data_IF_649268477623
#
_entry.id   IF_649268477623
#
_cell.length_a   1.000
_cell.length_b   1.000
_cell.length_c   1.000
_cell.angle_alpha   90.00
_cell.angle_beta   90.00
_cell.angle_gamma   90.00
#
_symmetry.space_group_name_H-M   'P 1'
#
loop_
_entity.id
_entity.type
_entity.pdbx_description
1 polymer ?
#
# COMPACT_ATOMS: atom_id res chain seq x y z
N UNK A 1 8.48 -4.52 10.99
CA UNK A 1 8.67 -3.45 10.40
C UNK A 1 7.86 -2.31 11.05
N UNK A 2 6.31 -2.52 11.09
CA UNK A 2 5.87 -1.39 12.25
C UNK A 2 6.64 -0.95 13.20
N UNK A 3 6.44 -2.04 14.32
CA UNK A 3 7.33 -2.24 15.34
C UNK A 3 9.06 -2.02 15.54
N UNK A 4 9.35 -1.97 14.46
CA UNK A 4 10.98 -2.27 13.91
C UNK A 4 10.93 -0.38 13.88
N UNK A 5 10.59 -0.02 13.48
CA UNK A 5 10.46 1.82 13.30
C UNK A 5 9.92 2.25 14.72
N UNK A 6 9.19 1.86 15.42
CA UNK A 6 8.87 2.30 16.75
C UNK A 6 7.59 2.67 17.00
N UNK A 7 6.64 2.21 15.83
CA UNK A 7 5.07 2.47 16.07
C UNK A 7 3.92 1.91 17.07
N UNK A 8 3.62 1.95 17.48
CA UNK A 8 2.82 1.82 18.91
C UNK A 8 1.16 1.48 18.81
N UNK A 9 1.02 1.85 17.55
CA UNK A 9 -0.67 1.71 16.63
C UNK A 9 -0.56 0.33 16.76
N UNK A 10 -2.10 0.26 17.39
CA UNK A 10 -2.73 -1.51 17.55
C UNK A 10 -2.78 -1.66 15.89
N UNK A 11 -2.73 -3.05 15.45
CA UNK A 11 -3.02 -3.86 14.32
C UNK A 11 -4.41 -4.46 14.09
N UNK A 12 -4.68 -4.74 13.01
CA UNK A 12 -6.09 -5.72 12.74
C UNK A 12 -5.35 -6.41 11.66
N UNK A 13 -4.86 -7.50 11.55
CA UNK A 13 -4.53 -8.29 10.40
C UNK A 13 -5.86 -8.89 9.78
N UNK A 14 -6.51 -8.76 8.61
CA UNK A 14 -7.59 -9.41 8.19
C UNK A 14 -7.19 -10.50 7.42
N UNK A 15 -7.54 -11.57 7.79
CA UNK A 15 -7.01 -13.22 7.11
C UNK A 15 -8.37 -13.73 5.76
N UNK A 16 -8.04 -14.08 4.72
CA UNK A 16 -8.57 -14.92 3.98
C UNK A 16 -9.06 -16.03 4.17
N UNK A 17 -10.46 -16.67 4.56
CA UNK A 17 -10.65 -17.54 4.48
C UNK A 17 -10.00 -19.10 5.42
N UNK A 18 -9.52 -18.41 6.66
CA UNK A 18 -8.69 -19.09 7.31
C UNK A 18 -9.45 -20.01 8.14
N UNK A 19 -8.72 -21.44 8.04
CA UNK A 19 -9.08 -22.19 9.42
C UNK A 19 -8.85 -21.62 10.28
N UNK A 20 -9.12 -22.48 11.43
CA UNK A 20 -8.95 -21.86 13.13
C UNK A 20 -7.95 -22.30 13.77
N UNK A 21 -7.15 -23.17 12.78
CA UNK A 21 -5.46 -23.58 12.99
C UNK A 21 -4.47 -22.19 12.50
N UNK A 22 -5.08 -21.77 11.24
CA UNK A 22 -4.30 -20.88 10.60
C UNK A 22 -4.20 -19.68 11.61
N UNK A 23 -5.56 -19.02 11.84
CA UNK A 23 -5.86 -17.84 13.20
C UNK A 23 -5.34 -18.15 13.66
N UNK A 24 -5.08 -19.36 14.73
CA UNK A 24 -4.30 -19.53 15.77
C UNK A 24 -2.86 -19.16 16.16
N UNK A 25 -2.55 -19.75 14.30
CA UNK A 25 -1.09 -19.62 14.31
C UNK A 25 -0.42 -18.28 14.14
N UNK A 26 -1.37 -17.44 13.50
CA UNK A 26 -1.59 -15.95 13.75
C UNK A 26 -1.47 -15.35 14.73
N UNK A 27 -2.40 -15.47 15.53
CA UNK A 27 -2.48 -15.07 17.46
C UNK A 27 -1.29 -15.71 18.37
N UNK A 28 -0.39 -16.71 18.15
CA UNK A 28 0.27 -17.05 18.88
C UNK A 28 1.25 -16.28 18.21
N UNK A 29 2.01 -16.10 16.66
CA UNK A 29 3.41 -15.64 16.10
C UNK A 29 2.91 -14.01 16.38
N UNK A 30 2.14 -13.54 16.18
CA UNK A 30 1.78 -11.60 15.79
C UNK A 30 1.29 -11.07 16.80
N UNK A 31 1.09 -11.98 18.62
CA UNK A 31 0.22 -11.62 19.49
C UNK A 31 1.26 -10.38 20.34
N UNK A 32 2.63 -10.83 20.01
CA UNK A 32 3.86 -9.99 21.03
C UNK A 32 3.56 -8.91 20.09
N UNK A 33 3.50 -8.62 19.00
CA UNK A 33 3.69 -7.58 18.16
C UNK A 33 2.29 -6.82 18.10
N UNK A 34 1.38 -7.14 19.23
CA UNK A 34 -0.13 -5.92 19.42
C UNK A 34 -0.54 -6.40 18.33
N UNK A 35 -0.74 -7.25 17.85
CA UNK A 35 -1.55 -7.76 16.45
C UNK A 35 -2.83 -8.56 16.46
N UNK A 36 -4.00 -7.90 16.14
CA UNK A 36 -5.63 -9.10 16.08
C UNK A 36 -5.65 -9.65 14.75
N UNK A 37 -5.80 -10.80 14.54
CA UNK A 37 -5.80 -11.70 13.82
C UNK A 37 -7.61 -12.15 13.59
N UNK A 38 -8.03 -11.64 12.27
CA UNK A 38 -9.70 -11.51 12.09
C UNK A 38 -9.77 -12.06 10.84
N UNK A 39 -10.82 -13.43 10.87
CA UNK A 39 -11.14 -13.79 9.62
C UNK A 39 -12.30 -13.09 8.90
N UNK A 40 -11.97 -12.68 7.30
CA UNK A 40 -13.02 -12.19 6.85
C UNK A 40 -14.48 -12.73 7.06
N UNK A 41 -14.22 -13.64 6.87
CA UNK A 41 -15.78 -14.97 6.54
C UNK A 41 -16.35 -15.29 7.81
N UNK A 42 -15.83 -14.51 8.95
CA UNK A 42 -16.74 -14.45 10.28
C UNK A 42 -17.88 -13.11 10.33
N UNK A 43 -17.64 -12.38 9.46
CA UNK A 43 -18.32 -11.19 9.05
C UNK A 43 -18.91 -11.11 7.93
N UNK A 44 -18.91 -12.46 7.17
CA UNK A 44 -20.05 -12.41 6.15
C UNK A 44 -21.04 -13.20 6.14
N UNK A 45 -21.15 -14.15 7.44
CA UNK A 45 -21.97 -14.85 7.97
C UNK A 45 -23.36 -14.54 7.89
N UNK A 46 -24.07 -15.07 6.99
CA UNK A 46 -25.24 -15.07 6.85
C UNK A 46 -26.30 -16.20 7.34
N UNK A 47 -27.09 -15.58 8.33
CA UNK A 47 -28.54 -16.77 8.97
C UNK A 47 -28.66 -17.40 7.83
N UNK A 48 -28.57 -18.81 8.17
CA UNK A 48 -29.24 -19.74 7.14
C UNK A 48 -31.01 -19.65 7.08
N UNK A 49 -31.47 -19.00 7.49
CA UNK A 49 -32.82 -19.14 7.17
C UNK A 49 -33.35 -17.82 6.03
N UNK A 50 -32.21 -16.83 5.84
CA UNK A 50 -32.11 -16.11 4.77
C UNK A 50 -31.96 -16.87 3.23
N UNK A 51 -31.94 -18.10 2.99
CA UNK A 51 -31.40 -18.93 1.68
C UNK A 51 -30.90 -17.78 0.88
N UNK A 52 -29.82 -17.15 1.45
CA UNK A 52 -28.87 -16.69 0.23
C UNK A 52 -27.60 -17.11 0.78
N UNK A 53 -26.93 -17.61 -0.79
CA UNK A 53 -25.78 -17.81 -0.76
C UNK A 53 -24.52 -16.61 0.52
N UNK A 54 -23.93 -16.64 0.69
CA UNK A 54 -22.20 -16.21 1.31
C UNK A 54 -21.58 -15.64 0.26
N UNK A 55 -21.34 -14.28 0.00
CA UNK A 55 -20.89 -13.51 -0.99
C UNK A 55 -19.87 -14.41 -0.66
N UNK A 56 -18.51 -14.56 -1.74
CA UNK A 56 -17.34 -15.03 -1.77
C UNK A 56 -16.56 -13.90 -2.36
N UNK A 57 -15.46 -13.01 -1.52
CA UNK A 57 -14.90 -12.23 -1.79
C UNK A 57 -13.32 -12.76 -2.66
N UNK A 58 -13.20 -12.26 -3.74
CA UNK A 58 -11.81 -12.75 -4.75
C UNK A 58 -11.01 -11.06 -4.64
N UNK A 59 -9.68 -11.67 -4.55
CA UNK A 59 -8.26 -11.00 -4.44
C UNK A 59 -8.68 -8.96 -4.18
N UNK A 60 -9.09 -8.14 -4.86
CA UNK A 60 -9.02 -7.00 -4.51
C UNK A 60 -10.29 -6.25 -3.58
N UNK A 61 -11.21 -7.44 -3.74
CA UNK A 61 -11.83 -7.22 -3.04
C UNK A 61 -11.80 -7.34 -1.04
N UNK A 62 -11.03 -8.06 -0.72
CA UNK A 62 -10.86 -8.05 0.44
C UNK A 62 -10.35 -6.27 1.28
N UNK A 63 -10.02 -5.82 0.22
CA UNK A 63 -9.15 -4.74 0.74
C UNK A 63 -10.51 -3.45 1.69
N UNK A 64 -11.62 -3.35 0.92
CA UNK A 64 -12.77 -2.54 1.45
C UNK A 64 -13.51 -2.93 2.37
N UNK A 65 -13.22 -4.46 2.24
CA UNK A 65 -14.30 -4.71 3.39
C UNK A 65 -13.05 -5.49 4.82
N UNK A 66 -12.27 -5.17 4.53
CA UNK A 66 -11.07 -4.93 6.00
C UNK A 66 -11.20 -3.65 6.31
N UNK A 67 -11.25 -2.79 5.81
CA UNK A 67 -11.83 -1.48 6.33
C UNK A 67 -12.91 -1.36 6.54
N UNK A 68 -13.93 -1.90 6.05
CA UNK A 68 -15.53 -1.92 6.70
C UNK A 68 -15.50 -2.25 7.61
N UNK A 69 -14.57 -3.80 7.71
CA UNK A 69 -15.13 -4.45 9.21
C UNK A 69 -14.28 -4.31 10.32
N UNK A 70 -12.87 -3.54 10.03
CA UNK A 70 -12.22 -3.05 11.41
C UNK A 70 -12.72 -2.29 12.19
N UNK A 71 -12.71 -2.34 13.36
CA UNK A 71 -12.87 -1.94 14.57
C UNK A 71 -12.75 -0.43 14.89
N UNK A 72 -11.48 0.13 14.11
CA UNK A 72 -10.46 1.52 14.31
C UNK A 72 -11.84 2.58 13.37
N UNK A 73 -12.02 4.07 13.73
CA UNK A 73 -12.22 5.23 13.52
C UNK A 73 -11.45 5.50 11.95
N UNK A 74 -10.31 5.76 13.26
CA UNK A 74 -8.80 6.72 12.35
C UNK A 74 -8.46 5.05 11.50
N UNK A 75 -7.85 4.63 10.39
CA UNK A 75 -7.15 3.71 10.16
C UNK A 75 -5.88 4.21 9.07
N UNK A 76 -4.71 3.56 9.27
CA UNK A 76 -3.85 3.49 7.83
C UNK A 76 -3.74 1.88 7.36
N UNK A 77 -4.08 2.01 6.37
CA UNK A 77 -4.63 0.81 5.66
C UNK A 77 -3.29 0.59 4.76
N UNK A 78 -2.74 -1.11 5.20
CA UNK A 78 -1.48 -1.36 4.24
C UNK A 78 -1.71 -2.48 3.55
N UNK A 79 -1.14 -2.82 2.23
CA UNK A 79 -1.44 -3.91 2.25
C UNK A 79 -0.16 -4.83 2.57
N UNK A 80 0.10 -6.03 2.25
CA UNK A 80 0.56 -7.11 2.89
C UNK A 80 2.16 -6.59 2.48
N UNK A 81 2.68 -6.13 1.36
CA UNK A 81 3.30 -5.63 0.96
C UNK A 81 4.02 -4.24 0.83
N UNK A 82 2.99 -3.56 1.44
CA UNK A 82 3.53 -1.85 2.00
C UNK A 82 4.00 -1.67 3.57
N UNK A 83 5.50 -1.29 3.25
CA UNK A 83 6.32 -0.96 4.51
C UNK A 83 6.79 0.50 4.57
N UNK A 84 6.07 0.67 6.14
CA UNK A 84 6.37 2.02 6.33
C UNK A 84 8.13 2.00 6.84
N UNK A 85 8.54 2.76 6.24
CA UNK A 85 10.16 3.08 6.39
C UNK A 85 10.34 4.48 7.46
N UNK A 86 9.51 5.20 7.95
CA UNK A 86 9.53 5.99 8.88
C UNK A 86 8.50 6.01 9.84
N UNK A 87 8.31 6.11 10.93
CA UNK A 87 7.41 5.95 12.00
C UNK A 87 5.52 6.96 11.46
N UNK A 88 4.82 6.24 11.44
CA UNK A 88 3.66 6.53 11.06
C UNK A 88 2.65 7.25 12.19
N UNK A 89 2.89 7.17 13.42
CA UNK A 89 2.01 7.60 14.68
C UNK A 89 1.32 8.47 14.62
N UNK A 90 1.85 9.95 14.34
CA UNK A 90 1.62 11.34 14.06
C UNK A 90 0.66 11.43 12.66
N UNK A 91 0.53 10.94 11.90
CA UNK A 91 -0.13 10.62 10.43
C UNK A 91 -1.92 11.88 10.68
N UNK A 92 -2.07 10.73 11.91
CA UNK A 92 -3.68 11.15 11.97
C UNK A 92 -4.02 12.41 13.16
N UNK A 93 -2.80 12.80 13.26
CA UNK A 93 -3.35 14.04 14.24
C UNK A 93 -2.59 15.45 12.91
N UNK A 94 -2.04 15.71 12.16
CA UNK A 94 -1.89 16.42 11.06
C UNK A 94 -2.30 16.72 9.74
N UNK A 95 -2.27 17.89 9.07
CA UNK A 95 -3.02 17.81 7.86
C UNK A 95 -2.34 16.95 6.88
N UNK A 96 -2.63 16.74 6.01
CA UNK A 96 -3.92 16.42 4.73
C UNK A 96 -5.06 15.64 6.04
N UNK A 97 -4.68 14.92 6.93
CA UNK A 97 -5.81 13.83 7.36
C UNK A 97 -6.67 14.42 7.89
N UNK A 98 -6.10 15.24 9.47
CA UNK A 98 -6.82 15.83 10.05
C UNK A 98 -8.19 16.76 9.22
N UNK A 99 -7.80 17.68 8.39
CA UNK A 99 -9.10 18.05 7.33
C UNK A 99 -10.38 17.49 6.71
N UNK A 100 -9.62 16.51 6.03
CA UNK A 100 -10.06 15.68 4.81
C UNK A 100 -10.60 14.50 5.14
N UNK A 101 -9.40 13.78 5.92
CA UNK A 101 -10.40 11.93 6.49
C UNK A 101 -10.12 11.08 5.60
N UNK A 102 -9.45 11.10 4.34
CA UNK A 102 -9.52 10.34 3.05
C UNK A 102 -8.12 10.53 2.89
N UNK A 103 -7.18 9.76 2.80
CA UNK A 103 -5.76 10.39 2.31
C UNK A 103 -5.27 9.25 1.46
N UNK A 104 -5.14 9.28 -0.03
CA UNK A 104 -4.95 8.44 -1.01
C UNK A 104 -3.33 8.72 -1.94
N UNK A 105 -2.14 7.96 -2.14
CA UNK A 105 -1.06 7.84 -2.68
C UNK A 105 -1.62 7.79 -4.27
N UNK A 106 -0.61 8.62 -5.18
CA UNK A 106 -0.87 8.29 -6.83
C UNK A 106 0.04 7.30 -7.33
N UNK A 107 -0.71 6.35 -8.06
CA UNK A 107 -0.14 5.55 -8.81
C UNK A 107 0.80 6.13 -10.29
N UNK A 108 1.74 5.13 -10.96
CA UNK A 108 2.58 5.66 -11.97
C UNK A 108 1.37 6.16 -13.12
N UNK A 109 0.40 5.35 -13.35
CA UNK A 109 -0.40 6.08 -14.36
C UNK A 109 -1.03 6.72 -14.64
N UNK A 110 -1.62 7.03 -15.17
CA UNK A 110 -2.41 7.91 -15.81
C UNK A 110 -3.67 7.53 -15.49
N UNK A 111 -5.35 8.40 -14.74
CA UNK A 111 -6.10 7.74 -14.36
C UNK A 111 -7.11 7.66 -16.00
N UNK A 112 -7.70 6.22 -15.84
CA UNK A 112 -8.78 5.88 -17.33
C UNK A 112 -9.73 5.55 -16.97
N UNK A 113 -10.87 6.46 -16.12
CA UNK A 113 -11.69 6.04 -15.41
C UNK A 113 -13.02 6.66 -16.81
N UNK A 114 -14.03 5.77 -17.49
CA UNK A 114 -14.45 6.23 -18.79
C UNK A 114 -15.64 7.31 -18.37
N UNK A 115 -15.70 7.89 -19.28
CA UNK A 115 -16.83 9.56 -18.83
C UNK A 115 -18.05 8.56 -18.54
N UNK A 116 -18.37 7.69 -19.08
CA UNK A 116 -19.64 6.93 -19.03
C UNK A 116 -20.18 6.45 -17.19
N UNK A 117 -19.02 6.80 -16.35
CA UNK A 117 -19.18 6.39 -14.85
C UNK A 117 -19.57 7.43 -14.21
N UNK A 118 -19.07 8.70 -14.82
CA UNK A 118 -19.66 10.18 -13.87
C UNK A 118 -21.24 10.08 -14.60
N UNK A 119 -21.37 9.77 -16.02
CA UNK A 119 -22.62 9.74 -15.82
C UNK A 119 -23.96 8.94 -15.40
N UNK A 120 -23.39 7.90 -15.13
CA UNK A 120 -23.80 6.80 -14.31
C UNK A 120 -24.17 7.16 -12.60
N UNK A 121 -22.94 7.82 -11.74
CA UNK A 121 -22.92 8.17 -11.04
C UNK A 121 -23.84 9.42 -10.58
N UNK A 122 -24.06 10.47 -11.45
CA UNK A 122 -24.86 11.86 -11.51
C UNK A 122 -23.71 12.62 -11.12
N UNK A 123 -22.05 12.62 -11.33
CA UNK A 123 -21.22 13.27 -10.28
C UNK A 123 -20.71 13.84 -11.58
N UNK A 124 -20.18 15.07 -11.40
CA UNK A 124 -19.39 15.87 -12.10
C UNK A 124 -17.93 15.24 -12.74
N UNK A 125 -17.49 15.53 -13.80
CA UNK A 125 -16.51 14.67 -14.34
C UNK A 125 -15.27 15.52 -13.99
N UNK A 126 -14.37 15.13 -13.01
CA UNK A 126 -12.94 15.81 -13.01
C UNK A 126 -12.18 16.17 -14.48
N UNK A 127 -11.85 17.50 -14.23
CA UNK A 127 -10.11 17.72 -15.52
C UNK A 127 -9.50 17.03 -15.17
N UNK A 128 -9.17 15.66 -15.77
CA UNK A 128 -8.11 15.05 -15.73
C UNK A 128 -6.89 15.63 -16.82
N UNK A 129 -5.93 15.86 -16.64
CA UNK A 129 -4.54 16.49 -16.94
C UNK A 129 -3.15 15.78 -17.16
N UNK A 130 -2.49 15.62 -18.27
CA UNK A 130 -0.92 14.81 -17.96
C UNK A 130 -0.35 15.00 -16.59
N UNK A 131 -0.83 15.67 -15.82
CA UNK A 131 -0.22 15.86 -14.52
C UNK A 131 -1.10 14.86 -13.61
N UNK A 132 -2.09 14.75 -13.71
CA UNK A 132 -3.21 13.87 -13.22
C UNK A 132 -2.16 12.39 -12.70
N UNK A 133 -2.96 11.52 -12.00
CA UNK A 133 -2.50 10.10 -11.70
C UNK A 133 -3.60 9.37 -11.01
N UNK A 134 -3.46 8.33 -11.40
CA UNK A 134 -4.42 7.35 -10.71
C UNK A 134 -4.13 7.19 -9.26
N UNK A 135 -5.07 6.85 -8.49
CA UNK A 135 -5.31 6.12 -7.06
C UNK A 135 -4.39 4.91 -6.89
N UNK A 136 -3.30 5.22 -6.02
CA UNK A 136 -2.81 3.80 -5.41
C UNK A 136 -3.48 3.17 -3.78
N UNK A 137 -4.09 1.99 -3.87
CA UNK A 137 -4.33 1.52 -2.13
C UNK A 137 -3.87 0.16 -2.17
N UNK A 138 -2.33 0.23 -1.78
CA UNK A 138 -1.98 -0.59 -0.77
C UNK A 138 -1.64 0.56 0.48
N UNK A 139 -1.34 1.75 0.39
CA UNK A 139 -1.39 2.43 0.91
C UNK A 139 -2.41 3.55 1.44
N UNK A 140 -3.48 3.47 2.64
CA UNK A 140 -4.57 4.81 2.32
C UNK A 140 -4.69 5.18 3.78
N UNK A 141 -4.77 6.25 4.15
CA UNK A 141 -5.62 6.64 5.49
C UNK A 141 -7.20 7.19 5.36
N UNK A 142 -7.73 6.44 6.32
CA UNK A 142 -9.57 6.23 6.39
C UNK A 142 -9.85 7.18 7.31
N UNK A 143 -10.47 8.36 7.54
CA UNK A 143 -11.41 8.35 9.24
C UNK A 143 -12.76 8.04 8.92
N UNK A 144 -13.33 7.10 9.06
CA UNK A 144 -14.88 6.52 8.90
C UNK A 144 -16.00 7.27 9.38
N UNK A 145 -15.22 8.26 10.59
CA UNK A 145 -16.42 8.82 10.71
C UNK A 145 -16.98 10.02 9.93
N UNK A 146 -16.04 10.51 9.07
CA UNK A 146 -16.14 11.45 8.21
C UNK A 146 -16.17 10.68 6.64
N UNK A 147 -15.62 9.51 6.83
CA UNK A 147 -16.02 9.15 5.06
C UNK A 147 -16.97 7.33 5.28
N UNK A 148 -17.99 7.42 6.15
CA UNK A 148 -18.36 6.46 6.24
C UNK A 148 -19.43 5.98 5.34
N UNK A 149 -20.06 7.27 4.52
CA UNK A 149 -20.94 6.74 3.49
C UNK A 149 -19.95 6.56 2.13
N UNK A 150 -18.97 7.07 2.04
CA UNK A 150 -17.58 6.88 0.77
C UNK A 150 -17.20 5.89 1.16
N UNK A 151 -17.18 4.99 2.06
CA UNK A 151 -16.56 3.67 2.45
C UNK A 151 -17.78 2.84 1.88
N UNK A 152 -19.34 3.36 1.98
CA UNK A 152 -20.11 1.71 1.77
C UNK A 152 -19.98 1.84 0.33
N UNK A 153 -20.02 3.28 -0.50
CA UNK A 153 -20.12 3.03 -1.72
C UNK A 153 -18.76 2.50 -2.35
N UNK A 154 -17.70 2.84 -1.80
CA UNK A 154 -16.30 1.93 -2.58
C UNK A 154 -16.75 0.40 -2.23
N UNK A 155 -17.21 0.07 -1.01
CA UNK A 155 -17.53 -1.33 -0.96
C UNK A 155 -18.30 -1.93 -2.13
N UNK A 156 -19.86 -0.67 -2.08
CA UNK A 156 -20.44 -1.61 -3.31
C UNK A 156 -19.85 -1.36 -4.72
N UNK A 157 -18.92 -0.11 -4.66
CA UNK A 157 -18.02 -0.35 -5.95
C UNK A 157 -17.15 -1.55 -6.04
N UNK A 158 -16.72 -2.36 -5.40
CA UNK A 158 -15.61 -3.54 -5.42
C UNK A 158 -16.37 -4.50 -5.30
N UNK A 159 -17.65 -5.00 -4.44
CA UNK A 159 -18.64 -6.08 -4.46
C UNK A 159 -19.27 -6.21 -5.96
N UNK A 160 -19.46 -5.38 -6.92
CA UNK A 160 -20.20 -5.09 -7.81
C UNK A 160 -18.51 -4.93 -9.07
N UNK A 161 -17.17 -5.31 -8.43
CA UNK A 161 -16.06 -4.54 -9.15
C UNK A 161 -15.95 -5.43 -10.08
N UNK A 162 -15.59 -6.80 -10.54
CA UNK A 162 -14.97 -7.73 -11.40
C UNK A 162 -16.22 -7.71 -12.46
N UNK A 163 -17.51 -7.74 -12.25
CA UNK A 163 -18.69 -7.65 -13.08
C UNK A 163 -18.67 -6.22 -14.08
N UNK A 164 -18.36 -4.91 -13.22
CA UNK A 164 -18.86 -3.49 -13.54
C UNK A 164 -17.97 -2.55 -13.59
N UNK A 165 -18.09 -2.22 -12.19
CA UNK A 165 -17.06 -1.10 -12.16
C UNK A 165 -15.56 -1.43 -12.10
N UNK A 166 -14.51 -2.46 -11.91
CA UNK A 166 -12.86 -2.21 -12.70
C UNK A 166 -13.18 -1.75 -13.63
N UNK A 167 -13.87 -2.29 -14.81
CA UNK A 167 -14.16 -1.99 -16.19
C UNK A 167 -14.36 -0.46 -16.29
N UNK A 168 -15.48 0.30 -15.45
CA UNK A 168 -15.76 1.53 -15.75
C UNK A 168 -14.56 2.03 -15.32
N UNK A 169 -13.85 1.59 -14.28
CA UNK A 169 -12.88 2.75 -13.16
C UNK A 169 -11.46 2.87 -13.94
N UNK A 170 -10.97 1.33 -14.78
CA UNK A 170 -9.55 0.99 -14.89
C UNK A 170 -9.91 0.77 -16.53
N UNK A 171 -11.16 0.76 -16.91
CA UNK A 171 -10.72 0.40 -18.78
C UNK A 171 -9.79 -1.03 -19.42
N UNK A 172 -9.43 -1.84 -18.43
CA UNK A 172 -8.32 -2.46 -18.83
C UNK A 172 -7.40 -2.39 -18.39
N UNK A 173 -6.72 -1.19 -18.34
CA UNK A 173 -5.54 -0.56 -17.75
C UNK A 173 -4.77 -1.14 -16.57
N UNK A 174 -3.32 -1.16 -16.48
CA UNK A 174 -2.53 -1.34 -15.64
C UNK A 174 -2.82 -1.54 -14.29
N UNK A 175 -2.68 -2.41 -13.57
CA UNK A 175 -3.47 -2.22 -12.03
C UNK A 175 -5.25 -2.56 -11.93
N UNK A 176 -6.04 -2.49 -12.52
CA UNK A 176 -6.83 -2.55 -13.04
C UNK A 176 -7.62 -3.55 -11.80
N UNK A 177 -8.69 -3.19 -10.79
CA UNK A 177 -9.23 -3.47 -9.58
C UNK A 177 -9.79 -2.45 -8.49
N UNK A 178 -9.51 -2.19 -6.89
CA UNK A 178 -10.15 -1.64 -6.00
C UNK A 178 -9.47 0.13 -6.16
N UNK A 179 -8.62 0.11 -6.85
CA UNK A 179 -7.64 1.36 -6.94
C UNK A 179 -8.38 2.80 -6.71
N UNK A 180 -8.92 2.70 -7.97
CA UNK A 180 -9.91 3.93 -7.71
C UNK A 180 -11.21 4.16 -7.35
N UNK A 181 -11.94 2.68 -6.81
CA UNK A 181 -13.27 3.17 -6.07
C UNK A 181 -13.40 4.24 -5.26
N UNK A 182 -12.07 3.94 -3.58
CA UNK A 182 -12.20 4.91 -2.98
C UNK A 182 -11.92 6.21 -3.22
N UNK A 183 -11.39 7.34 -3.89
CA UNK A 183 -11.45 8.62 -4.58
C UNK A 183 -12.38 8.57 -5.33
N UNK A 184 -12.70 7.65 -6.23
CA UNK A 184 -14.37 8.11 -6.53
C UNK A 184 -15.33 7.65 -5.87
N UNK A 185 -15.55 7.15 -5.17
CA UNK A 185 -16.87 7.25 -4.08
C UNK A 185 -16.78 8.40 -2.98
N UNK A 186 -15.82 8.82 -2.76
CA UNK A 186 -15.63 10.46 -1.81
C UNK A 186 -16.20 11.47 -2.66
N UNK A 187 -15.48 11.44 -4.49
CA UNK A 187 -15.81 12.09 -5.51
C UNK A 187 -17.11 12.28 -5.92
N UNK A 188 -18.08 11.23 -5.81
CA UNK A 188 -19.53 11.00 -6.23
C UNK A 188 -20.24 11.94 -5.14
N UNK A 189 -19.32 11.63 -3.68
CA UNK A 189 -20.28 11.94 -2.28
C UNK A 189 -20.36 13.67 -2.20
N UNK A 190 -18.99 14.10 -3.02
CA UNK A 190 -18.76 15.50 -2.52
C UNK A 190 -17.90 15.84 -1.26
N UNK A 191 -17.20 14.15 -0.65
CA UNK A 191 -16.79 14.23 0.39
C UNK A 191 -14.84 15.01 0.12
N UNK A 192 -14.56 15.59 1.31
CA UNK A 192 -13.13 15.91 0.91
C UNK A 192 -12.08 14.69 1.15
N UNK A 193 -11.58 14.87 0.23
CA UNK A 193 -10.16 14.11 -0.22
C UNK A 193 -8.64 14.41 0.23
N UNK A 194 -7.78 14.01 0.19
CA UNK A 194 -6.60 14.34 -0.58
C UNK A 194 -5.90 13.16 -0.89
N UNK A 195 -5.30 13.63 -2.55
CA UNK A 195 -4.49 12.52 -2.81
C UNK A 195 -3.08 13.02 -3.13
N UNK A 196 -2.14 12.76 -2.47
CA UNK A 196 -1.16 13.29 -2.54
C UNK A 196 -0.56 13.91 -4.03
N UNK A 197 0.09 14.79 -3.79
CA UNK A 197 0.92 15.48 -4.88
C UNK A 197 1.87 14.87 -5.89
N UNK A 198 3.13 14.50 -4.80
CA UNK A 198 4.44 14.31 -5.01
C UNK A 198 3.91 12.85 -5.95
N UNK A 199 4.91 12.74 -7.05
CA UNK A 199 4.38 11.93 -7.94
C UNK A 199 5.01 10.39 -7.11
N UNK A 200 4.63 9.34 -7.86
CA UNK A 200 5.26 8.12 -7.45
C UNK A 200 6.36 7.78 -8.04
N UNK A 201 7.49 7.79 -7.19
CA UNK A 201 8.78 7.02 -7.71
C UNK A 201 9.10 5.59 -8.01
N UNK A 202 9.96 4.96 -8.58
CA UNK A 202 10.34 3.48 -8.79
C UNK A 202 11.87 3.62 -7.69
N UNK A 203 11.58 2.59 -7.17
CA UNK A 203 12.86 2.54 -5.74
C UNK A 203 14.20 2.37 -6.80
N UNK A 204 14.14 1.38 -7.76
CA UNK A 204 15.61 1.08 -8.92
C UNK A 204 15.29 2.36 -9.90
N UNK A 205 16.38 2.50 -10.78
CA UNK A 205 16.64 3.70 -11.84
C UNK A 205 17.37 2.32 -12.53
N UNK A 206 17.81 0.83 -12.71
CA UNK A 206 18.57 0.38 -13.66
C UNK A 206 18.17 -0.92 -13.34
N UNK A 207 17.10 -1.24 -14.52
CA UNK A 207 17.15 -2.23 -14.89
C UNK A 207 15.41 -3.25 -14.79
N UNK A 208 15.22 -3.46 -15.86
CA UNK A 208 13.61 -4.16 -15.80
C UNK A 208 13.67 -5.53 -14.98
N UNK A 209 14.71 -6.24 -15.06
CA UNK A 209 14.53 -7.20 -14.28
C UNK A 209 14.32 -7.56 -12.64
N UNK A 210 15.13 -6.22 -12.08
CA UNK A 210 14.60 -6.15 -10.30
C UNK A 210 13.71 -6.02 -9.92
N UNK A 211 13.37 -6.54 -8.55
CA UNK A 211 12.42 -6.48 -8.20
C UNK A 211 11.68 -4.56 -7.76
N UNK A 212 10.55 -4.15 -8.69
CA UNK A 212 9.91 -2.72 -8.67
C UNK A 212 9.29 -2.40 -7.56
N UNK A 213 9.66 -1.34 -6.93
CA UNK A 213 8.85 -0.98 -5.48
C UNK A 213 8.65 0.48 -6.18
N UNK A 214 7.82 1.26 -4.98
CA UNK A 214 6.95 2.20 -5.20
C UNK A 214 7.44 3.25 -4.17
N UNK A 215 8.65 4.64 -3.86
CA UNK A 215 8.15 5.37 -2.92
C UNK A 215 7.17 6.44 -3.10
N UNK A 216 6.56 6.12 -1.88
CA UNK A 216 5.63 7.20 -1.36
C UNK A 216 5.72 8.29 -0.37
N UNK A 217 5.27 8.94 -0.80
CA UNK A 217 5.67 10.42 -0.05
C UNK A 217 5.04 10.58 1.68
N UNK A 218 5.31 11.51 2.70
CA UNK A 218 4.76 11.97 3.65
C UNK A 218 3.23 12.77 3.22
N UNK A 219 2.75 12.25 3.67
CA UNK A 219 1.03 13.54 3.48
C UNK A 219 1.27 14.56 3.49
N UNK A 220 2.00 15.08 5.25
CA UNK A 220 1.98 16.32 5.73
C UNK A 220 2.95 16.97 5.22
N UNK A 221 4.24 17.04 4.73
CA UNK A 221 5.17 17.70 4.06
C UNK A 221 5.17 17.40 2.46
N UNK A 222 3.74 16.91 2.26
CA UNK A 222 3.40 17.04 0.72
C UNK A 222 2.43 18.27 0.81
N UNK A 223 1.77 18.05 1.50
CA UNK A 223 0.54 19.36 1.88
C UNK A 223 1.31 20.55 1.78
N UNK A 224 2.17 20.42 2.92
CA UNK A 224 3.04 21.57 3.03
C UNK A 224 3.54 22.35 1.73
N UNK A 225 4.34 21.57 0.82
CA UNK A 225 5.29 21.80 0.12
C UNK A 225 4.20 22.29 -1.20
N UNK A 226 2.85 21.59 -1.52
CA UNK A 226 2.03 22.13 -2.40
C UNK A 226 1.46 23.54 -1.98
N UNK A 227 1.11 23.91 -0.98
CA UNK A 227 0.25 24.81 -0.56
C UNK A 227 1.59 26.02 -0.63
N UNK A 228 2.75 25.77 -0.32
CA UNK A 228 3.96 26.34 -0.56
C UNK A 228 4.10 26.83 -2.31
N UNK A 229 4.22 26.24 -3.25
CA UNK A 229 4.32 26.28 -4.59
C UNK A 229 2.88 26.90 -5.17
N UNK A 230 1.57 26.96 -4.69
CA UNK A 230 0.90 27.64 -5.06
C UNK A 230 0.57 28.94 -4.68
N UNK A 231 1.33 29.32 -3.02
CA UNK A 231 1.82 30.46 -3.12
C UNK A 231 2.70 31.54 -3.67
N UNK A 232 3.37 30.79 -4.00
CA UNK A 232 4.92 31.44 -5.25
C UNK A 232 4.12 31.55 -6.65
N UNK A 233 3.24 30.75 -6.81
CA UNK A 233 2.74 30.75 -8.62
C UNK A 233 1.92 31.89 -8.25
N UNK A 234 1.35 32.32 -7.12
CA UNK A 234 0.47 33.54 -7.03
C UNK A 234 1.65 35.08 -7.22
N UNK A 235 2.74 34.65 -6.26
CA UNK A 235 3.40 35.84 -5.99
C UNK A 235 4.66 35.82 -6.80
N UNK A 236 4.53 35.94 -8.31
CA UNK A 236 5.16 36.25 -9.97
C UNK A 236 6.41 36.45 -9.33
N UNK A 237 7.29 35.06 -9.13
CA UNK A 237 8.82 34.98 -8.93
C UNK A 237 9.10 34.04 -9.74
N UNK A 238 9.89 34.61 -10.62
CA UNK A 238 11.37 33.67 -11.59
C UNK A 238 12.23 33.94 -10.54
N UNK A 239 12.37 32.40 -10.19
CA UNK A 239 13.68 31.91 -11.06
C UNK A 239 13.65 30.52 -10.65
N UNK A 240 14.01 29.66 -12.16
CA UNK A 240 14.25 27.96 -12.09
C UNK A 240 14.96 27.53 -11.29
N UNK A 241 14.32 26.23 -10.34
CA UNK A 241 15.00 25.29 -9.50
C UNK A 241 14.33 24.06 -10.28
N UNK A 242 14.90 23.22 -11.43
CA UNK A 242 15.21 21.73 -11.42
C UNK A 242 16.13 20.99 -10.56
N UNK A 243 16.97 22.10 -9.54
CA UNK A 243 17.82 21.17 -8.59
C UNK A 243 17.75 20.67 -7.67
N UNK A 244 16.69 21.57 -6.77
CA UNK A 244 16.37 21.51 -5.21
C UNK A 244 15.31 19.91 -5.47
N UNK A 245 14.73 19.67 -5.97
CA UNK A 245 13.74 18.23 -5.95
C UNK A 245 14.44 17.36 -5.61
N UNK A 246 15.70 17.15 -6.21
CA UNK A 246 16.00 15.51 -5.48
C UNK A 246 16.72 15.35 -4.88
N UNK A 247 17.10 16.23 -4.18
CA UNK A 247 18.09 16.53 -2.47
C UNK A 247 16.75 16.50 -1.06
N UNK A 248 15.73 17.09 -1.69
CA UNK A 248 14.96 17.11 -0.46
C UNK A 248 13.51 15.96 -0.38
N UNK A 249 13.42 15.58 -1.51
CA UNK A 249 12.66 13.91 -1.88
C UNK A 249 13.28 13.39 -0.74
N UNK A 250 14.38 13.02 -1.07
CA UNK A 250 15.30 11.88 0.40
C UNK A 250 14.59 11.89 1.50
N UNK A 251 14.03 12.88 1.91
CA UNK A 251 13.41 13.40 3.59
C UNK A 251 11.97 13.01 3.70
N UNK A 252 11.68 13.21 2.23
CA UNK A 252 9.96 13.11 2.80
C UNK A 252 9.32 12.05 2.42
N UNK A 253 10.00 11.24 1.99
CA UNK A 253 9.28 9.67 1.95
C UNK A 253 8.85 9.00 2.78
N UNK A 254 7.48 8.12 3.03
CA UNK A 254 7.54 7.86 4.12
C UNK A 254 7.10 6.16 4.11
N UNK A 255 6.76 5.62 3.02
CA UNK A 255 6.01 4.22 2.47
C UNK A 255 7.17 3.78 1.50
N UNK A 256 7.20 2.37 1.19
CA UNK A 256 7.66 1.82 0.53
C UNK A 256 6.69 0.63 -0.08
N UNK A 257 6.63 0.14 -1.18
CA UNK A 257 5.38 -0.46 -1.45
C UNK A 257 5.86 -1.26 -2.88
N UNK A 258 5.99 -2.49 -2.66
CA UNK A 258 6.45 -3.17 -3.02
C UNK A 258 5.79 -3.89 -4.50
N UNK A 259 5.98 -3.80 -5.56
CA UNK A 259 4.98 -3.93 -6.68
C UNK A 259 5.06 -5.14 -7.42
N UNK A 260 6.20 -5.62 -7.90
CA UNK A 260 6.47 -7.10 -8.40
C UNK A 260 6.41 -8.34 -7.72
N UNK A 261 7.46 -7.76 -6.42
CA UNK A 261 7.60 -8.95 -5.64
C UNK A 261 6.73 -9.13 -4.26
N UNK A 262 6.12 -10.54 -4.74
CA UNK A 262 4.99 -10.18 -3.40
C UNK A 262 5.85 -11.53 -2.24
N UNK A 263 6.15 -10.97 -0.52
CA UNK A 263 6.86 -11.66 -0.15
C UNK A 263 6.01 -12.80 0.58
N UNK A 264 5.82 -14.31 0.05
CA UNK A 264 5.24 -15.05 0.61
C UNK A 264 5.72 -16.02 1.40
N UNK A 265 5.92 -15.80 3.14
CA UNK A 265 6.54 -16.61 3.89
C UNK A 265 6.46 -17.92 4.07
N UNK A 266 5.32 -18.25 3.74
CA UNK A 266 5.04 -19.91 3.55
C UNK A 266 5.38 -20.81 2.01
N UNK A 267 6.08 -20.03 1.20
CA UNK A 267 6.57 -20.11 0.07
C UNK A 267 7.86 -19.37 -0.65
N UNK A 268 8.32 -19.14 0.14
CA UNK A 268 9.80 -18.57 0.33
C UNK A 268 10.76 -19.48 -0.90
N UNK A 269 10.59 -20.74 -1.05
CA UNK A 269 11.23 -21.46 -2.13
C UNK A 269 10.39 -20.91 -3.84
N UNK A 270 9.61 -20.53 -3.91
CA UNK A 270 8.89 -19.88 -5.43
C UNK A 270 9.81 -18.44 -5.40
N UNK A 271 9.87 -17.89 -4.46
CA UNK A 271 10.17 -16.17 -4.34
C UNK A 271 11.81 -16.71 -4.29
N UNK A 272 12.56 -17.39 -4.02
CA UNK A 272 13.95 -17.33 -4.28
C UNK A 272 14.33 -17.85 -5.47
N UNK A 273 13.34 -19.02 -5.69
CA UNK A 273 13.55 -19.14 -7.73
C UNK A 273 13.76 -18.21 -8.57
N UNK A 274 12.53 -17.26 -8.23
CA UNK A 274 12.96 -15.54 -9.05
C UNK A 274 13.64 -14.97 -8.78
N UNK A 275 14.31 -14.49 -7.53
CA UNK A 275 15.37 -14.07 -6.91
C UNK A 275 16.98 -14.57 -7.50
N UNK A 276 16.88 -16.21 -7.57
CA UNK A 276 18.07 -16.31 -7.91
C UNK A 276 18.97 -16.70 -9.73
N UNK A 277 17.05 -16.22 -10.81
CA UNK A 277 17.92 -16.03 -11.91
C UNK A 277 18.48 -14.87 -12.30
N UNK A 278 19.96 -15.02 -12.35
CA UNK A 278 21.12 -14.50 -13.85
C UNK A 278 21.53 -13.49 -12.93
N UNK A 279 22.27 -13.04 -12.57
CA UNK A 279 23.72 -13.13 -12.61
C UNK A 279 24.65 -13.91 -13.56
N UNK A 280 25.79 -13.90 -14.72
CA UNK A 280 25.82 -14.87 -15.63
C UNK A 280 27.30 -16.14 -14.60
N UNK A 281 27.29 -15.40 -13.43
CA UNK A 281 28.26 -16.08 -12.41
C UNK A 281 27.65 -17.08 -11.83
N UNK A 282 26.30 -17.00 -11.71
CA UNK A 282 25.58 -17.92 -10.11
C UNK A 282 25.63 -17.37 -8.73
N UNK A 283 26.01 -15.95 -8.96
CA UNK A 283 25.93 -15.01 -7.71
C UNK A 283 24.78 -14.41 -7.02
N UNK A 284 24.65 -14.44 -6.23
CA UNK A 284 23.00 -14.35 -5.10
C UNK A 284 23.33 -12.70 -5.25
N UNK A 285 21.95 -12.18 -5.75
CA UNK A 285 21.40 -10.50 -6.31
C UNK A 285 20.26 -10.58 -5.08
N UNK A 286 20.86 -8.70 -4.41
CA UNK A 286 19.62 -8.23 -4.09
C UNK A 286 17.92 -7.76 -4.53
N UNK A 287 16.94 -8.08 -3.98
CA UNK A 287 15.70 -8.01 -4.40
C UNK A 287 15.89 -6.39 -5.55
N UNK A 288 16.54 -5.78 -5.12
CA UNK A 288 16.17 -4.40 -5.84
C UNK A 288 17.84 -3.94 -6.64
N UNK A 289 18.30 -5.53 -7.39
CA UNK A 289 19.98 -4.86 -7.37
C UNK A 289 21.05 -4.07 -7.20
N UNK A 290 21.74 -3.99 -7.35
CA UNK A 290 23.21 -4.49 -7.11
C UNK A 290 23.37 -2.51 -6.18
N UNK A 291 22.68 -1.53 -6.59
CA UNK A 291 22.52 -0.01 -6.17
C UNK A 291 21.47 -0.36 -5.45
N UNK A 292 22.17 -0.53 -3.81
CA UNK A 292 21.41 -0.42 -2.62
C UNK A 292 21.79 0.89 -2.16
N UNK A 293 22.58 1.54 -2.47
CA UNK A 293 22.80 2.99 -2.48
C UNK A 293 21.81 4.40 -2.32
N UNK A 294 21.61 3.87 -3.68
CA UNK A 294 20.04 4.58 -3.78
C UNK A 294 19.43 4.22 -2.97
N UNK A 295 18.92 3.32 -2.34
CA UNK A 295 17.92 2.83 -1.16
C UNK A 295 18.47 3.79 -0.04
N UNK A 296 19.54 3.24 0.72
CA UNK A 296 20.04 3.71 1.85
C UNK A 296 20.36 5.08 1.58
N UNK A 297 20.50 5.58 1.03
CA UNK A 297 19.88 7.31 1.15
C UNK A 297 18.38 7.83 1.30
N UNK A 298 17.47 6.99 0.71
CA UNK A 298 16.07 7.93 0.75
C UNK A 298 15.51 7.17 2.21
N UNK A 299 15.80 5.80 2.27
CA UNK A 299 15.15 5.32 4.04
C UNK A 299 16.24 5.45 4.79
N UNK A 300 17.48 6.29 4.73
CA UNK A 300 18.68 6.50 5.98
C UNK A 300 18.88 5.05 6.43
N UNK A 301 18.93 3.52 6.09
CA UNK A 301 19.28 2.72 6.06
C UNK A 301 19.04 1.42 5.27
N UNK A 302 19.70 0.32 5.31
CA UNK A 302 19.68 -0.81 4.40
C UNK A 302 18.10 -1.79 4.90
N UNK A 303 17.20 -1.10 3.84
CA UNK A 303 16.01 -1.30 3.99
C UNK A 303 15.74 -2.84 3.72
N UNK A 304 16.27 -3.27 2.56
CA UNK A 304 16.00 -4.69 2.33
C UNK A 304 16.80 -5.49 2.96
N UNK A 305 17.60 -5.26 3.63
CA UNK A 305 18.67 -6.04 5.10
C UNK A 305 17.12 -6.44 6.10
N UNK A 306 17.07 -4.97 6.32
CA UNK A 306 16.12 -5.02 7.45
C UNK A 306 14.97 -5.55 7.34
N UNK A 307 14.48 -5.28 6.01
CA UNK A 307 13.21 -6.19 6.08
C UNK A 307 13.30 -8.08 5.71
N UNK A 308 14.34 -8.10 5.54
CA UNK A 308 14.87 -9.62 5.47
C UNK A 308 15.23 -10.42 7.31
N UNK A 309 15.54 -9.50 7.68
CA UNK A 309 16.11 -9.67 9.06
C UNK A 309 14.40 -9.79 10.13
N UNK A 310 13.75 -9.06 9.94
CA UNK A 310 12.31 -8.98 10.11
C UNK A 310 11.38 -10.19 9.83
N UNK A 311 11.41 -10.75 8.77
CA UNK A 311 10.62 -11.90 8.07
C UNK A 311 11.16 -13.09 8.66
N UNK A 312 12.74 -13.05 8.75
CA UNK A 312 13.50 -14.57 9.20
C UNK A 312 12.75 -14.31 11.23
N UNK A 313 12.65 -13.26 11.47
CA UNK A 313 12.63 -12.95 13.09
C UNK A 313 10.98 -13.13 13.38
N UNK A 314 10.28 -12.99 12.35
CA UNK A 314 8.50 -13.12 12.46
C UNK A 314 8.41 -14.63 12.33
N UNK A 315 8.92 -14.96 11.18
CA UNK A 315 8.77 -16.91 10.53
C UNK A 315 10.02 -18.09 10.89
N UNK A 316 11.10 -17.39 11.24
CA UNK A 316 12.13 -18.33 11.24
C UNK A 316 12.62 -18.48 12.67
N UNK A 317 12.30 -17.78 13.72
CA UNK A 317 12.24 -18.18 15.11
C UNK A 317 11.38 -19.42 16.15
N UNK A 318 10.49 -19.27 15.06
CA UNK A 318 9.47 -20.08 16.08
C UNK A 318 8.79 -21.50 15.30
N UNK A 319 9.35 -21.18 13.62
CA UNK A 319 9.18 -22.56 12.71
C UNK A 319 9.90 -23.57 12.20
N UNK A 320 10.15 -24.60 12.40
CA UNK A 320 11.22 -25.40 11.82
C UNK A 320 10.90 -25.67 10.43
N UNK A 321 10.52 -24.57 9.60
CA UNK A 321 10.54 -24.67 7.76
C UNK A 321 12.20 -24.72 7.58
N UNK A 322 12.17 -26.16 6.63
CA UNK A 322 13.33 -26.11 6.14
C UNK A 322 13.77 -24.81 5.27
N UNK A 323 12.64 -24.32 4.46
CA UNK A 323 12.91 -23.05 4.10
C UNK A 323 13.44 -22.16 4.99
N UNK A 324 13.26 -22.00 6.21
CA UNK A 324 14.25 -21.21 6.95
C UNK A 324 15.88 -21.00 6.77
N UNK A 325 16.23 -22.17 7.06
CA UNK A 325 17.95 -22.32 6.65
C UNK A 325 18.27 -21.66 4.83
N UNK A 326 17.54 -21.94 4.32
CA UNK A 326 17.60 -20.90 2.53
C UNK A 326 17.50 -19.49 3.00
N UNK A 327 17.01 -19.08 3.68
CA UNK A 327 16.47 -17.98 3.88
C UNK A 327 17.89 -17.12 4.54
N UNK A 328 18.16 -18.20 5.69
CA UNK A 328 19.17 -17.62 6.28
C UNK A 328 20.81 -17.55 5.29
N UNK A 329 20.53 -18.58 4.49
CA UNK A 329 21.72 -18.53 3.86
C UNK A 329 22.00 -17.30 2.98
N UNK A 330 20.89 -17.33 2.30
CA UNK A 330 20.54 -15.63 1.07
C UNK A 330 20.90 -14.88 2.07
N UNK A 331 20.96 -14.25 3.16
CA UNK A 331 20.76 -13.27 4.14
C UNK A 331 21.97 -13.59 4.07
N UNK A 332 22.70 -14.37 4.76
CA UNK A 332 24.29 -14.54 4.97
C UNK A 332 25.47 -13.91 3.85
N UNK A 333 24.89 -15.00 2.65
CA UNK A 333 25.82 -14.42 1.28
C UNK A 333 25.49 -13.36 0.63
N UNK A 334 24.47 -12.70 1.14
CA UNK A 334 24.13 -10.81 0.36
C UNK A 334 24.09 -9.97 1.25
N UNK A 335 23.93 -9.83 2.38
CA UNK A 335 24.12 -9.15 3.32
C UNK A 335 25.38 -8.85 4.63
N UNK A 336 26.14 -10.10 4.62
CA UNK A 336 27.31 -10.24 6.06
C UNK A 336 28.44 -10.59 5.24
N UNK A 337 28.93 -9.70 3.73
CA UNK A 337 30.23 -10.10 3.23
C UNK A 337 31.14 -9.77 3.98
#
# INVERSE_FOLDING_TARGET
>A
MLRHIGSKLPVELFLDSTNERDRRLCDQSLGELQVTCLNIDDYLHLPESLNLKTPKLERYQFKPFSLLFSSFQDVLFLDADAFPIRRPDYIFDVEPYKSRGLVTWPDFWLPTISPLFYDIAGAPRPNVTMKSRASESGVMLYDKSKHADSLLLAVYYNFYGPKYYYQLHSQGAWGSGDKETFLQSALVLGNPAWQVKTPSQMLTSEGINYGSGIWQADPELDMIRYLESEKAETEDSKDGDEKRDADEVKTSTMFVHLNRVKIDARRLNLLMGDLFTKEEDGELSRLWGPDSDSVVEVAGYDLEKVIWEEIIKATCERSLLEDCDRIREYYSRVFTK
#
